data_IF_151178492345
#
_entry.id   IF_151178492345
#
_cell.length_a   1.000
_cell.length_b   1.000
_cell.length_c   1.000
_cell.angle_alpha   90.00
_cell.angle_beta   90.00
_cell.angle_gamma   90.00
#
_symmetry.space_group_name_H-M   'P 1'
#
loop_
_entity.id
_entity.type
_entity.pdbx_description
1 polymer ?
#
# COMPACT_ATOMS: atom_id res chain seq x y z
N UNK A 1 21.73 17.14 -43.00
CA UNK A 1 21.18 16.26 -41.95
C UNK A 1 20.84 15.25 -42.79
N UNK A 2 21.51 13.58 -43.07
CA UNK A 2 20.29 12.79 -43.35
C UNK A 2 19.31 11.86 -42.73
N UNK A 3 18.26 12.30 -42.86
CA UNK A 3 17.47 11.35 -41.70
C UNK A 3 17.55 9.59 -42.25
N UNK A 4 18.56 9.14 -41.59
CA UNK A 4 18.78 7.86 -41.18
C UNK A 4 17.47 7.04 -41.45
N UNK A 5 17.07 6.80 -41.77
CA UNK A 5 16.05 5.34 -41.59
C UNK A 5 16.48 4.12 -41.29
N UNK A 6 16.08 3.79 -39.93
CA UNK A 6 16.62 2.72 -39.05
C UNK A 6 15.58 1.47 -39.19
N UNK A 7 16.02 0.95 -40.40
CA UNK A 7 15.03 -0.74 -40.61
C UNK A 7 15.54 -1.52 -39.54
N UNK A 8 14.74 -1.27 -38.38
CA UNK A 8 14.97 -2.71 -37.41
C UNK A 8 14.65 -3.69 -37.83
N UNK A 9 14.82 -4.86 -37.81
CA UNK A 9 14.77 -6.32 -38.07
C UNK A 9 13.61 -6.86 -37.08
N UNK A 10 12.24 -7.59 -37.25
CA UNK A 10 11.02 -7.94 -36.80
C UNK A 10 11.28 -8.09 -35.70
N UNK A 11 12.78 -9.17 -35.53
CA UNK A 11 12.77 -10.10 -34.40
C UNK A 11 13.42 -8.84 -32.89
N UNK A 12 14.12 -8.25 -33.47
CA UNK A 12 14.73 -6.62 -32.93
C UNK A 12 13.73 -6.03 -32.33
N UNK A 13 12.43 -5.72 -33.23
CA UNK A 13 11.79 -4.62 -32.67
C UNK A 13 10.41 -5.57 -31.94
N UNK A 14 10.61 -7.12 -31.78
CA UNK A 14 9.93 -7.88 -31.13
C UNK A 14 10.17 -7.46 -29.78
N UNK A 15 11.11 -7.96 -29.43
CA UNK A 15 12.58 -7.84 -28.27
C UNK A 15 12.27 -6.52 -27.46
N UNK A 16 12.44 -5.13 -28.42
CA UNK A 16 11.98 -4.22 -27.64
C UNK A 16 10.70 -3.72 -27.38
N UNK A 17 10.22 -4.19 -28.28
CA UNK A 17 8.24 -4.29 -27.49
C UNK A 17 8.15 -4.67 -26.23
N UNK A 18 8.54 -6.51 -26.37
CA UNK A 18 8.80 -7.14 -25.04
C UNK A 18 9.10 -6.73 -23.93
N UNK A 19 10.31 -5.70 -23.70
CA UNK A 19 10.81 -5.33 -22.79
C UNK A 19 10.19 -4.03 -22.54
N UNK A 20 9.34 -2.86 -23.61
CA UNK A 20 8.47 -1.94 -23.32
C UNK A 20 7.42 -2.59 -22.61
N UNK A 21 6.71 -3.59 -23.15
CA UNK A 21 5.35 -4.38 -22.09
C UNK A 21 5.88 -4.29 -20.66
N UNK A 22 7.40 -5.16 -20.68
CA UNK A 22 7.72 -5.79 -19.43
C UNK A 22 7.73 -4.22 -18.64
N UNK A 23 8.54 -3.13 -18.95
CA UNK A 23 9.06 -1.91 -18.12
C UNK A 23 7.38 -1.34 -17.20
N UNK A 24 6.63 -1.18 -18.50
CA UNK A 24 4.86 -0.62 -18.46
C UNK A 24 4.30 -1.31 -17.11
N UNK A 25 4.42 -2.48 -17.07
CA UNK A 25 3.94 -3.60 -15.67
C UNK A 25 4.70 -3.41 -14.99
N UNK A 26 5.97 -2.99 -15.01
CA UNK A 26 6.84 -2.74 -13.29
C UNK A 26 6.79 -1.23 -13.03
N UNK A 27 6.45 -0.71 -13.93
CA UNK A 27 5.61 0.77 -13.45
C UNK A 27 4.43 0.79 -12.68
N UNK A 28 3.36 0.13 -13.62
CA UNK A 28 2.31 0.29 -12.75
C UNK A 28 2.19 -0.90 -11.27
N UNK A 29 2.77 -1.56 -11.11
CA UNK A 29 3.03 -2.78 -10.42
C UNK A 29 3.26 -1.82 -9.65
N UNK A 30 4.23 -0.44 -9.86
CA UNK A 30 5.22 0.18 -8.23
C UNK A 30 4.48 1.41 -7.93
N UNK A 31 3.43 1.35 -8.75
CA UNK A 31 2.66 2.51 -8.51
C UNK A 31 1.57 2.10 -7.16
N UNK A 32 0.99 0.57 -8.29
CA UNK A 32 0.41 -0.18 -6.77
C UNK A 32 0.87 0.00 -5.93
N UNK A 33 1.86 -0.19 -5.44
CA UNK A 33 2.78 -0.90 -4.34
C UNK A 33 2.69 1.00 -3.34
N UNK A 34 3.22 1.87 -4.05
CA UNK A 34 3.08 3.21 -3.41
C UNK A 34 1.75 3.58 -3.40
N UNK A 35 0.56 3.46 -3.90
CA UNK A 35 -0.45 3.79 -3.36
C UNK A 35 -1.05 3.08 -2.19
N UNK A 36 -0.89 1.26 -2.38
CA UNK A 36 -1.03 0.71 -0.97
C UNK A 36 -0.25 1.20 0.17
N UNK A 37 0.93 1.41 0.06
CA UNK A 37 1.96 2.03 1.16
C UNK A 37 1.26 3.33 1.69
N UNK A 38 1.09 4.28 0.56
CA UNK A 38 0.34 5.40 1.21
C UNK A 38 -0.95 5.29 2.19
N UNK A 39 -1.76 5.14 1.25
CA UNK A 39 -3.25 4.64 2.36
C UNK A 39 -3.03 3.65 3.68
N UNK A 40 -1.96 2.94 3.63
CA UNK A 40 -1.73 2.26 4.97
C UNK A 40 -1.18 3.33 6.14
N UNK A 41 -0.17 4.39 5.45
CA UNK A 41 0.04 5.20 6.26
C UNK A 41 -0.68 6.05 6.64
N UNK A 42 -1.52 6.58 6.04
CA UNK A 42 -2.48 7.21 5.95
C UNK A 42 -3.62 7.18 7.19
N UNK A 43 -4.48 5.56 6.70
CA UNK A 43 -5.13 5.09 7.80
C UNK A 43 -4.14 5.57 9.20
N UNK A 44 -2.86 4.63 9.55
CA UNK A 44 -2.14 4.93 11.03
C UNK A 44 -2.20 5.99 11.66
N UNK A 45 -1.88 7.21 10.59
CA UNK A 45 -1.95 8.62 11.27
C UNK A 45 -3.16 9.04 11.61
N UNK A 46 -4.35 8.97 10.95
CA UNK A 46 -5.34 9.01 11.26
C UNK A 46 -6.15 8.58 12.48
N UNK A 47 -5.63 6.76 12.50
CA UNK A 47 -5.90 6.40 13.61
C UNK A 47 -5.36 6.67 15.17
N UNK A 48 -4.05 7.27 15.02
CA UNK A 48 -3.50 8.29 15.66
C UNK A 48 -3.74 9.54 16.34
N UNK A 49 -4.22 10.00 15.42
CA UNK A 49 -4.66 11.40 15.64
C UNK A 49 -6.13 11.40 16.51
N UNK A 50 -6.86 10.72 15.73
CA UNK A 50 -8.17 10.61 16.15
C UNK A 50 -8.15 9.51 17.91
N UNK A 51 -6.98 8.67 17.97
CA UNK A 51 -6.75 8.67 19.41
C UNK A 51 -6.33 9.44 20.55
N UNK A 52 -5.52 10.44 19.70
CA UNK A 52 -5.38 11.66 20.29
C UNK A 52 -6.38 12.79 20.84
N UNK A 53 -7.38 12.87 20.02
CA UNK A 53 -8.39 13.81 20.45
C UNK A 53 -9.36 13.74 20.91
N UNK A 54 -9.72 12.18 21.59
CA UNK A 54 -10.41 10.69 22.42
C UNK A 54 -10.49 11.78 23.83
N UNK A 55 -11.40 11.96 24.72
CA UNK A 55 -11.29 12.31 25.95
C UNK A 55 -11.74 11.10 26.83
N UNK A 56 -12.08 10.51 26.30
CA UNK A 56 -12.40 8.60 27.18
C UNK A 56 -11.33 7.94 26.82
N UNK A 57 -10.90 6.85 27.60
CA UNK A 57 -9.80 5.89 27.97
C UNK A 57 -10.40 4.63 26.28
N UNK A 58 -11.11 4.15 26.49
CA UNK A 58 -12.15 3.23 25.52
C UNK A 58 -12.26 3.53 24.18
N UNK A 59 -12.23 4.90 23.87
CA UNK A 59 -12.46 6.03 22.85
C UNK A 59 -10.78 5.97 22.02
N UNK A 60 -9.84 5.71 22.99
CA UNK A 60 -8.49 5.89 22.78
C UNK A 60 -8.12 4.50 22.46
N UNK A 61 -8.27 3.73 23.09
CA UNK A 61 -8.57 2.11 22.57
C UNK A 61 -9.45 1.72 21.75
N UNK A 62 -10.40 2.27 21.30
CA UNK A 62 -11.36 2.24 19.64
C UNK A 62 -9.93 2.23 18.38
N UNK A 63 -9.55 3.92 18.38
CA UNK A 63 -8.80 4.18 17.77
C UNK A 63 -7.22 3.46 17.57
N UNK A 64 -6.79 3.44 18.93
CA UNK A 64 -5.57 2.34 18.89
C UNK A 64 -5.48 0.84 18.23
N UNK A 65 -6.81 0.29 18.58
CA UNK A 65 -7.10 -1.27 18.03
C UNK A 65 -7.54 -1.15 16.13
N UNK A 66 -7.90 -0.53 15.60
CA UNK A 66 -7.93 -0.14 14.37
C UNK A 66 -6.93 0.56 13.88
N UNK A 67 -5.90 0.86 14.63
CA UNK A 67 -4.36 1.21 13.66
C UNK A 67 -3.81 0.20 14.00
N UNK A 68 -3.55 -1.14 15.29
CA UNK A 68 -2.88 -2.39 15.06
C UNK A 68 -4.07 -3.63 13.86
N UNK A 69 -4.60 -3.32 13.68
CA UNK A 69 -5.75 -3.79 12.86
C UNK A 69 -5.14 -3.54 11.50
N UNK A 70 -4.81 -2.55 10.96
CA UNK A 70 -4.49 -2.24 10.02
C UNK A 70 -2.77 -2.26 9.50
N UNK A 71 -2.29 -2.18 10.69
CA UNK A 71 -0.35 -3.05 10.82
C UNK A 71 -0.45 -4.36 10.10
N UNK A 72 -1.91 -4.96 10.82
CA UNK A 72 -1.85 -6.66 10.65
C UNK A 72 -1.92 -6.66 9.51
N UNK A 73 -3.58 -6.37 8.41
CA UNK A 73 -3.89 -6.34 7.41
C UNK A 73 -2.92 -6.19 6.64
N UNK A 74 -1.83 -4.53 6.87
CA UNK A 74 -0.52 -4.34 5.40
C UNK A 74 0.30 -5.57 5.48
N UNK A 75 0.51 -6.17 6.72
CA UNK A 75 2.15 -7.05 6.98
C UNK A 75 1.75 -8.62 6.77
N UNK A 76 0.13 -8.76 6.48
CA UNK A 76 -0.54 -10.37 6.48
C UNK A 76 -0.41 -10.74 8.32
N UNK A 77 -0.65 -10.35 9.05
CA UNK A 77 -0.36 -10.62 10.69
C UNK A 77 -1.55 -11.04 10.77
N UNK A 78 -1.35 -12.42 11.24
CA UNK A 78 -2.92 -12.83 12.26
C UNK A 78 -3.26 -12.63 13.41
N UNK A 79 -3.96 -10.89 13.38
CA UNK A 79 -4.33 -10.21 14.70
C UNK A 79 -4.59 -11.11 15.34
N UNK A 80 -4.79 -12.33 15.88
CA UNK A 80 -5.37 -12.75 17.08
C UNK A 80 -4.45 -13.94 17.71
N UNK A 81 -3.54 -14.12 16.65
CA UNK A 81 -2.21 -14.50 17.19
C UNK A 81 -0.71 -14.04 17.70
N UNK A 82 -0.85 -12.75 16.93
CA UNK A 82 0.05 -11.58 17.75
C UNK A 82 -0.66 -11.26 18.97
N UNK A 83 -2.11 -10.63 19.22
CA UNK A 83 -2.56 -9.84 19.78
C UNK A 83 -3.56 -10.21 20.59
N UNK A 84 -4.29 -11.61 20.76
CA UNK A 84 -5.33 -12.29 21.03
C UNK A 84 -6.70 -11.46 20.65
N UNK A 85 -7.45 -11.39 21.99
CA UNK A 85 -9.00 -10.68 22.15
C UNK A 85 -8.27 -9.25 21.94
N UNK A 86 -7.93 -8.43 21.06
CA UNK A 86 -8.07 -7.37 20.97
C UNK A 86 -9.23 -5.94 21.17
N UNK A 87 -9.52 -5.66 22.73
CA UNK A 87 -10.53 -4.82 23.49
C UNK A 87 -10.25 -3.99 22.45
N UNK A 88 -11.20 -4.00 21.88
CA UNK A 88 -11.47 -2.46 20.80
C UNK A 88 -11.93 -1.70 21.46
N UNK A 89 -12.83 -1.62 22.74
CA UNK A 89 -13.07 -0.74 23.45
C UNK A 89 -14.65 -0.23 22.80
N UNK A 90 -15.37 1.00 22.98
CA UNK A 90 -16.27 1.51 22.08
C UNK A 90 -16.31 2.25 20.98
N UNK A 91 -16.79 1.67 20.06
CA UNK A 91 -17.13 2.55 19.36
C UNK A 91 -18.32 3.49 19.09
N UNK A 92 -17.94 5.10 19.58
CA UNK A 92 -18.86 6.02 19.80
C UNK A 92 -19.78 6.77 18.14
#
# INVERSE_FOLDING_TARGET
>A
MKDATVTIGYESFQTIRTKADKYDKLISAREDAASKERSFIDQLVTSIEKANECPTAEQKQYHIALGIRAICEYFDYDLKAEYGELDAGQAY
#
